data_IF_303435729313
#
_entry.id   IF_303435729313
#
_cell.length_a   1.000
_cell.length_b   1.000
_cell.length_c   1.000
_cell.angle_alpha   90.00
_cell.angle_beta   90.00
_cell.angle_gamma   90.00
#
_symmetry.space_group_name_H-M   'P 1'
#
loop_
_entity.id
_entity.type
_entity.pdbx_description
1 polymer ?
#
# COMPACT_ATOMS: atom_id res chain seq x y z
N UNK A 1 -1.38 22.35 -0.46
CA UNK A 1 -1.87 21.13 -0.43
C UNK A 1 -0.97 20.38 1.04
N UNK A 2 -1.29 19.44 2.22
CA UNK A 2 -0.92 18.83 2.65
C UNK A 2 -0.45 17.44 2.37
N UNK A 3 0.97 16.57 2.76
CA UNK A 3 0.99 15.67 2.22
C UNK A 3 1.74 15.12 3.24
N UNK A 4 0.92 14.45 4.14
CA UNK A 4 1.82 14.13 5.49
C UNK A 4 3.35 13.30 4.79
N UNK A 5 4.20 13.37 5.97
CA UNK A 5 5.69 12.49 5.71
C UNK A 5 5.38 11.32 6.34
N UNK A 6 4.58 10.63 7.26
CA UNK A 6 4.35 9.40 7.53
C UNK A 6 2.78 9.27 7.46
N UNK A 7 2.14 8.30 6.66
CA UNK A 7 0.65 7.40 6.94
C UNK A 7 -0.22 7.53 8.18
N UNK A 8 0.37 7.79 9.27
CA UNK A 8 -0.16 7.79 10.87
C UNK A 8 -0.37 8.93 10.97
N UNK A 9 0.26 10.41 10.43
CA UNK A 9 0.22 11.47 11.04
C UNK A 9 -1.40 11.97 10.84
N UNK A 10 -1.74 11.72 9.44
CA UNK A 10 -3.52 11.91 8.73
C UNK A 10 -4.28 11.11 10.50
N UNK A 11 -3.77 9.71 11.33
CA UNK A 11 -4.85 10.24 13.13
C UNK A 11 -4.55 11.19 13.31
N UNK A 12 -3.94 11.90 13.09
CA UNK A 12 -3.63 13.33 14.43
C UNK A 12 -3.46 14.46 14.27
N UNK A 13 -4.05 15.36 15.09
CA UNK A 13 -4.72 16.71 14.37
C UNK A 13 -3.09 17.53 13.84
N UNK A 14 -3.30 18.27 13.18
CA UNK A 14 -4.44 18.70 12.07
C UNK A 14 -5.12 18.13 11.19
N UNK A 15 -4.39 16.72 10.75
CA UNK A 15 -4.89 15.67 10.08
C UNK A 15 -5.91 14.97 9.77
N UNK A 16 -6.63 14.58 11.11
CA UNK A 16 -7.63 13.46 11.46
C UNK A 16 -8.60 13.58 10.53
N UNK A 17 -9.01 15.01 10.15
CA UNK A 17 -9.84 15.04 9.35
C UNK A 17 -9.98 14.50 7.94
N UNK A 18 -8.96 14.64 7.23
CA UNK A 18 -8.49 14.26 5.94
C UNK A 18 -9.10 13.35 5.16
N UNK A 19 -8.67 12.28 5.64
CA UNK A 19 -9.13 10.79 5.66
C UNK A 19 -10.73 10.18 5.44
N UNK A 20 -11.27 10.20 6.97
CA UNK A 20 -12.87 10.31 6.52
C UNK A 20 -13.67 11.25 5.77
N UNK A 21 -13.09 12.76 5.24
CA UNK A 21 -13.67 13.32 4.76
C UNK A 21 -13.72 13.13 3.26
N UNK A 22 -12.27 12.17 2.45
CA UNK A 22 -12.32 11.76 1.25
C UNK A 22 -12.65 10.76 0.90
N UNK A 23 -13.12 10.01 2.15
CA UNK A 23 -13.84 8.63 2.16
C UNK A 23 -15.28 8.65 1.99
N UNK A 24 -15.88 9.99 2.39
CA UNK A 24 -17.58 10.52 2.34
C UNK A 24 -17.64 11.10 0.92
N UNK A 25 -16.77 11.30 0.72
CA UNK A 25 -16.60 12.05 -0.71
C UNK A 25 -16.51 10.85 -1.68
N UNK A 26 -15.95 9.90 -1.35
CA UNK A 26 -15.48 8.83 -2.30
C UNK A 26 -17.34 7.84 -2.24
N UNK A 27 -17.92 7.67 -1.05
CA UNK A 27 -18.68 7.05 -0.63
C UNK A 27 -20.50 8.11 -1.76
N UNK A 28 -20.29 9.52 -1.45
CA UNK A 28 -21.06 10.26 -2.53
C UNK A 28 -21.23 9.77 -4.09
N UNK A 29 -19.61 10.29 -4.22
CA UNK A 29 -19.53 9.79 -5.64
C UNK A 29 -20.03 7.98 -6.24
N UNK A 30 -19.85 7.56 -5.59
CA UNK A 30 -19.94 5.75 -5.97
C UNK A 30 -21.08 5.07 -5.33
N UNK A 31 -22.20 6.01 -4.54
CA UNK A 31 -23.55 5.42 -3.66
C UNK A 31 -22.84 4.78 -2.86
N UNK A 32 -21.82 4.57 -2.28
CA UNK A 32 -21.58 3.87 -1.46
C UNK A 32 -21.93 3.32 0.07
N UNK A 33 -22.53 2.80 0.66
CA UNK A 33 -23.24 2.51 1.96
C UNK A 33 -22.04 3.18 2.76
N UNK A 34 -21.97 4.16 3.77
CA UNK A 34 -21.26 5.19 4.35
C UNK A 34 -20.32 4.24 5.10
N UNK A 35 -21.23 3.10 5.90
CA UNK A 35 -20.65 2.30 7.64
C UNK A 35 -20.50 1.17 6.94
N UNK A 36 -20.06 0.79 5.55
CA UNK A 36 -19.49 -0.39 4.39
C UNK A 36 -17.58 -0.55 5.48
N UNK A 37 -17.47 -1.33 6.20
CA UNK A 37 -16.20 -1.40 6.98
C UNK A 37 -15.46 -1.71 5.50
N UNK A 38 -15.48 -2.88 4.66
CA UNK A 38 -14.65 -3.20 3.95
C UNK A 38 -14.68 -2.26 2.81
N UNK A 39 -15.36 -1.60 2.23
CA UNK A 39 -15.59 -0.27 1.95
C UNK A 39 -14.85 0.77 1.92
N UNK A 40 -14.93 0.84 2.90
CA UNK A 40 -14.00 2.39 3.93
C UNK A 40 -12.49 1.48 3.93
N UNK A 41 -12.45 0.01 4.08
CA UNK A 41 -10.84 -0.02 4.28
C UNK A 41 -10.24 -0.44 2.70
N UNK A 42 -10.81 -0.43 1.97
CA UNK A 42 -10.71 -0.25 0.30
C UNK A 42 -10.17 1.03 0.25
N UNK A 43 -11.32 2.25 0.51
CA UNK A 43 -11.10 3.20 -0.06
C UNK A 43 -9.46 4.20 1.17
N UNK A 44 -9.25 3.53 1.93
CA UNK A 44 -8.36 3.91 3.02
C UNK A 44 -7.07 3.14 2.03
N UNK A 45 -6.91 2.24 1.80
CA UNK A 45 -5.87 1.45 0.83
C UNK A 45 -5.50 2.45 -0.39
N UNK A 46 -6.73 2.49 -1.00
CA UNK A 46 -6.54 3.33 -2.36
C UNK A 46 -6.11 5.04 -2.36
N UNK A 47 -6.18 5.73 -0.97
CA UNK A 47 -6.03 6.88 -1.16
C UNK A 47 -4.58 6.89 -0.14
N UNK A 48 -4.42 5.86 0.91
CA UNK A 48 -2.91 5.55 1.17
C UNK A 48 -2.11 5.20 0.06
N UNK A 49 -1.89 4.71 -1.40
CA UNK A 49 -0.95 4.35 -2.38
C UNK A 49 -1.24 5.69 -2.97
N UNK A 50 -2.46 6.60 -3.38
CA UNK A 50 -2.47 7.99 -3.54
C UNK A 50 -1.10 8.98 -3.06
N UNK A 51 -1.28 9.16 -1.96
CA UNK A 51 -0.12 9.82 -0.87
C UNK A 51 0.89 9.46 -1.24
N UNK A 52 1.22 8.18 -1.08
CA UNK A 52 2.44 7.54 -1.32
C UNK A 52 3.10 8.01 -2.93
N UNK A 53 2.41 8.21 -3.93
CA UNK A 53 2.50 7.80 -5.30
C UNK A 53 2.96 9.63 -5.56
N UNK A 54 2.03 10.52 -4.49
CA UNK A 54 2.15 12.08 -4.47
C UNK A 54 3.72 12.27 -3.69
N UNK A 55 3.96 11.69 -2.86
CA UNK A 55 5.24 12.27 -2.14
C UNK A 55 6.40 11.44 -2.95
N UNK A 56 5.77 10.28 -3.60
CA UNK A 56 7.28 10.13 -4.92
C UNK A 56 7.25 11.08 -5.85
N UNK A 57 6.32 11.41 -6.06
CA UNK A 57 6.51 12.49 -7.74
C UNK A 57 7.00 13.66 -7.30
N UNK A 58 6.86 14.16 -5.77
CA UNK A 58 7.43 15.29 -5.22
C UNK A 58 9.07 15.09 -5.19
N UNK A 59 9.30 14.01 -4.42
CA UNK A 59 10.53 13.64 -4.35
C UNK A 59 11.43 13.54 -5.56
N UNK A 60 10.71 12.87 -6.67
CA UNK A 60 11.16 12.42 -8.42
C UNK A 60 12.04 13.87 -8.80
N UNK A 61 11.19 15.13 -8.77
CA UNK A 61 10.73 16.02 -9.24
C UNK A 61 11.52 17.38 -8.41
N UNK A 62 11.73 16.94 -7.35
CA UNK A 62 12.05 18.45 -6.65
C UNK A 62 13.24 18.00 -5.41
N UNK A 63 13.66 17.04 -5.32
CA UNK A 63 14.46 16.50 -4.46
C UNK A 63 16.13 15.63 -5.19
N UNK A 64 15.38 14.83 -5.59
CA UNK A 64 16.41 13.90 -6.88
C UNK A 64 17.23 14.35 -7.51
N UNK A 65 18.81 14.34 -7.42
CA UNK A 65 19.55 15.24 -8.12
C UNK A 65 20.04 16.45 -7.80
N UNK A 66 19.40 16.94 -6.35
CA UNK A 66 19.74 18.07 -5.65
C UNK A 66 20.01 18.33 -4.33
N UNK A 67 20.59 19.05 -4.19
CA UNK A 67 21.12 19.06 -2.54
C UNK A 67 19.92 19.43 -1.80
N UNK A 68 19.96 19.20 -0.19
CA UNK A 68 18.81 19.40 0.46
C UNK A 68 18.81 21.04 0.04
N UNK A 69 19.51 21.72 0.20
CA UNK A 69 19.38 23.05 0.14
C UNK A 69 18.95 23.85 -1.03
N UNK A 70 19.47 23.26 -2.11
CA UNK A 70 18.95 23.46 -3.66
C UNK A 70 17.52 23.44 -3.41
N UNK A 71 16.97 21.83 -3.14
CA UNK A 71 15.65 21.14 -2.98
C UNK A 71 14.85 22.58 -1.54
N UNK A 72 15.17 22.66 -1.25
CA UNK A 72 14.48 23.88 0.03
C UNK A 72 14.15 24.78 -0.98
N UNK A 73 15.42 25.14 -1.24
CA UNK A 73 14.77 27.08 -2.39
C UNK A 73 13.97 26.34 -3.57
N UNK A 74 13.96 25.44 -4.22
CA UNK A 74 13.16 25.06 -5.12
C UNK A 74 11.59 24.05 -4.67
N UNK A 75 10.85 24.89 -3.83
CA UNK A 75 9.74 24.80 -2.92
C UNK A 75 8.80 24.25 -4.28
N UNK A 76 7.89 23.73 -4.54
CA UNK A 76 6.77 23.65 -4.99
C UNK A 76 5.65 24.64 -4.61
N UNK A 77 5.01 24.96 -5.58
CA UNK A 77 4.10 25.72 -5.24
C UNK A 77 2.94 25.61 -4.59
N UNK A 78 2.13 24.50 -4.94
CA UNK A 78 0.90 23.91 -3.95
C UNK A 78 1.40 23.05 -2.24
N UNK A 79 2.52 23.18 -2.21
CA UNK A 79 2.97 22.84 -0.66
C UNK A 79 3.40 24.00 0.20
N UNK A 80 2.75 23.84 1.56
CA UNK A 80 3.59 24.81 2.75
C UNK A 80 5.30 24.61 2.78
N UNK A 81 5.94 25.31 2.95
CA UNK A 81 7.01 25.60 3.43
C UNK A 81 7.47 24.45 4.64
N UNK A 82 7.00 24.77 6.08
CA UNK A 82 7.45 23.27 6.91
C UNK A 82 7.01 22.50 6.46
N UNK A 83 6.21 21.84 5.49
CA UNK A 83 5.72 20.95 5.02
C UNK A 83 6.84 20.08 4.07
N UNK A 84 6.99 21.30 3.61
CA UNK A 84 8.05 21.18 2.95
C UNK A 84 9.21 20.64 2.76
N UNK A 85 10.25 21.58 3.94
CA UNK A 85 11.13 21.33 4.89
C UNK A 85 11.13 19.85 5.91
N UNK A 86 10.06 19.30 6.09
CA UNK A 86 10.06 17.95 6.80
C UNK A 86 10.22 16.70 5.60
N UNK A 87 9.64 16.94 4.31
CA UNK A 87 10.25 15.90 3.62
C UNK A 87 11.38 16.53 3.30
N UNK A 88 12.07 17.39 2.77
CA UNK A 88 13.28 17.45 2.86
C UNK A 88 14.24 16.59 3.56
N UNK A 89 14.00 17.34 4.91
CA UNK A 89 14.58 16.50 6.25
C UNK A 89 14.75 15.02 6.43
N UNK A 90 13.39 14.52 5.94
CA UNK A 90 12.97 13.27 6.66
C UNK A 90 13.81 12.28 5.45
N UNK A 91 14.13 12.86 3.84
CA UNK A 91 14.82 12.41 2.55
C UNK A 91 16.34 12.46 2.52
N UNK A 92 16.74 13.95 3.45
CA UNK A 92 18.34 13.53 3.66
C UNK A 92 18.49 12.81 4.98
N UNK A 93 17.78 12.88 5.68
CA UNK A 93 18.11 11.73 7.18
C UNK A 93 18.79 10.39 6.37
N UNK A 94 20.15 10.04 6.97
CA UNK A 94 21.25 8.99 6.82
C UNK A 94 20.32 7.78 6.85
N UNK A 95 19.86 7.66 8.13
CA UNK A 95 19.34 6.70 8.97
C UNK A 95 17.59 5.99 7.58
N UNK A 96 17.21 7.17 7.72
CA UNK A 96 16.24 7.24 6.42
C UNK A 96 16.56 5.85 5.16
N UNK A 97 17.59 7.48 4.62
CA UNK A 97 18.54 6.36 3.16
C UNK A 97 18.79 4.78 3.54
N UNK A 98 18.83 4.50 4.46
CA UNK A 98 19.92 2.93 4.83
C UNK A 98 18.03 2.45 4.87
N UNK A 99 17.00 2.71 5.68
CA UNK A 99 16.07 1.89 5.35
C UNK A 99 15.44 1.59 3.99
N UNK A 100 15.62 3.02 3.39
CA UNK A 100 15.14 2.57 1.98
C UNK A 100 16.00 1.87 0.51
N UNK A 101 17.25 1.86 1.33
CA UNK A 101 18.07 0.73 0.55
C UNK A 101 17.94 -0.94 0.87
N UNK A 102 18.00 -0.79 2.02
CA UNK A 102 17.59 -2.61 2.70
C UNK A 102 16.19 -2.41 2.37
N UNK A 103 15.44 -1.73 2.28
CA UNK A 103 14.04 -1.68 1.46
C UNK A 103 14.15 -2.42 -0.44
N UNK A 104 15.09 -1.87 -0.87
CA UNK A 104 14.99 -2.23 -1.99
C UNK A 104 15.53 -3.43 -2.15
N UNK A 105 16.86 -3.91 -1.72
CA UNK A 105 17.27 -4.89 -1.53
C UNK A 105 16.07 -6.46 -1.15
N UNK A 106 15.27 -6.21 -0.20
CA UNK A 106 14.24 -6.98 0.62
C UNK A 106 13.51 -6.83 -0.30
N UNK A 107 13.04 -6.01 -1.24
CA UNK A 107 11.54 -6.69 -2.08
C UNK A 107 12.80 -6.81 -3.39
N UNK A 108 13.98 -6.89 -4.13
CA UNK A 108 14.74 -7.95 -5.43
C UNK A 108 14.83 -9.07 -4.66
N UNK A 109 14.79 -9.33 -2.85
CA UNK A 109 14.93 -10.44 -2.69
C UNK A 109 13.29 -11.34 -2.15
N UNK A 110 12.09 -10.77 -2.75
CA UNK A 110 11.02 -11.56 -2.77
C UNK A 110 10.73 -12.23 -3.69
N UNK A 111 10.45 -13.68 -2.94
CA UNK A 111 10.60 -15.16 -4.05
C UNK A 111 8.84 -15.20 -4.61
N UNK A 112 8.05 -14.83 -3.39
CA UNK A 112 6.48 -15.50 -4.17
C UNK A 112 5.75 -14.10 -4.49
N UNK A 113 5.67 -13.74 -5.90
CA UNK A 113 5.15 -12.06 -5.89
C UNK A 113 3.45 -12.86 -6.21
N UNK A 114 2.70 -12.06 -5.68
CA UNK A 114 1.21 -11.96 -5.27
C UNK A 114 0.92 -11.87 -7.17
N UNK A 115 -0.08 -12.40 -7.42
CA UNK A 115 -1.07 -12.71 -9.05
C UNK A 115 -2.52 -11.78 -9.40
N UNK A 116 -2.77 -11.17 -7.43
CA UNK A 116 -3.69 -10.42 -7.54
C UNK A 116 -4.22 -9.48 -7.96
N UNK A 117 -3.34 -8.87 -9.67
CA UNK A 117 -3.31 -7.73 -10.26
C UNK A 117 -3.25 -5.98 -8.78
N UNK A 118 -3.93 -5.73 -9.49
CA UNK A 118 -4.59 -3.92 -8.98
C UNK A 118 -5.05 -3.99 -7.42
N UNK A 119 -5.76 -5.04 -7.33
CA UNK A 119 -6.61 -5.44 -6.28
C UNK A 119 -5.70 -5.20 -5.08
N UNK A 120 -6.21 -4.52 -3.61
CA UNK A 120 -5.62 -4.40 -2.50
C UNK A 120 -6.08 -6.05 -1.95
N UNK A 121 -5.17 -6.62 -0.77
CA UNK A 121 -5.68 -7.78 -0.16
C UNK A 121 -6.89 -7.87 0.08
N UNK A 122 -7.42 -6.95 1.04
CA UNK A 122 -9.32 -6.44 1.49
C UNK A 122 -9.79 -6.91 0.66
N UNK A 123 -10.04 -6.09 -1.11
CA UNK A 123 -10.84 -5.94 -2.21
C UNK A 123 -10.53 -7.53 -2.25
N UNK A 124 -9.72 -8.16 -2.63
CA UNK A 124 -9.00 -9.47 -3.34
C UNK A 124 -9.92 -11.06 -2.12
N UNK A 125 -9.93 -10.39 -0.55
CA UNK A 125 -9.82 -11.30 0.17
C UNK A 125 -12.00 -11.32 0.31
N UNK A 126 -12.56 -10.30 0.22
CA UNK A 126 -14.04 -9.52 0.48
C UNK A 126 -14.32 -10.41 -0.96
N UNK A 127 -14.04 -10.48 -1.82
CA UNK A 127 -14.40 -11.22 -3.44
C UNK A 127 -14.01 -12.53 -3.14
N UNK A 128 -12.81 -12.72 -2.67
CA UNK A 128 -12.93 -14.19 -2.72
C UNK A 128 -14.12 -15.21 -1.45
N UNK A 129 -14.40 -14.42 -0.55
CA UNK A 129 -15.11 -15.40 0.80
C UNK A 129 -16.48 -15.38 0.08
N UNK A 130 -17.23 -14.17 -1.12
CA UNK A 130 -18.56 -14.31 -1.55
C UNK A 130 -18.68 -15.40 -2.47
N UNK A 131 -17.17 -14.97 -3.54
CA UNK A 131 -17.49 -15.81 -4.88
C UNK A 131 -16.94 -17.18 -4.40
N UNK A 132 -16.40 -17.39 -3.66
CA UNK A 132 -15.74 -18.93 -3.69
C UNK A 132 -15.97 -19.66 -2.64
N UNK A 133 -15.81 -19.08 -1.41
CA UNK A 133 -16.27 -19.59 0.20
C UNK A 133 -17.44 -19.49 1.22
N UNK A 134 -18.27 -18.95 0.14
CA UNK A 134 -19.89 -18.76 0.58
C UNK A 134 -19.64 -17.88 1.71
N UNK A 135 -18.81 -17.04 2.23
CA UNK A 135 -18.43 -16.54 3.55
C UNK A 135 -18.07 -17.14 4.58
N UNK A 136 -17.66 -18.22 4.27
CA UNK A 136 -16.39 -19.23 5.51
C UNK A 136 -15.45 -18.78 5.14
N UNK A 137 -14.01 -18.88 5.81
CA UNK A 137 -13.22 -18.43 6.73
C UNK A 137 -12.23 -19.49 5.69
N UNK A 138 -11.53 -19.00 4.83
CA UNK A 138 -10.10 -19.42 3.93
C UNK A 138 -8.80 -19.85 5.07
N UNK A 139 -8.01 -21.08 4.95
CA UNK A 139 -7.03 -21.41 5.12
C UNK A 139 -6.28 -20.42 4.96
N UNK A 140 -4.86 -20.32 5.47
CA UNK A 140 -3.87 -19.46 5.19
C UNK A 140 -3.35 -20.16 3.98
N UNK A 141 -3.21 -21.33 3.88
CA UNK A 141 -2.76 -22.40 2.71
C UNK A 141 -3.65 -22.10 1.47
N UNK A 142 -4.69 -21.74 1.24
CA UNK A 142 -5.62 -21.85 0.22
C UNK A 142 -5.33 -20.34 -0.18
N UNK A 143 -5.23 -19.17 0.94
CA UNK A 143 -5.40 -17.75 0.57
C UNK A 143 -3.65 -17.68 0.09
N UNK A 144 -3.47 -18.31 0.04
CA UNK A 144 -1.83 -18.13 -0.35
C UNK A 144 -1.92 -19.19 -1.57
N UNK A 145 -2.24 -19.73 -1.98
CA UNK A 145 -2.69 -20.60 -3.32
C UNK A 145 -3.44 -19.63 -4.40
N UNK A 146 -4.35 -18.98 -3.97
CA UNK A 146 -5.77 -18.06 -4.46
C UNK A 146 -4.65 -16.73 -4.71
N UNK A 147 -4.22 -16.09 -4.13
CA UNK A 147 -3.19 -15.03 -4.23
C UNK A 147 -2.15 -14.99 -5.12
N UNK A 148 -1.22 -16.13 -5.28
CA UNK A 148 0.00 -16.42 -5.84
C UNK A 148 -0.24 -17.82 -7.18
N UNK A 149 -1.34 -17.64 -7.33
CA UNK A 149 -2.17 -18.64 -8.79
C UNK A 149 -2.50 -17.04 -9.70
N UNK A 150 -1.99 -17.21 -10.68
CA UNK A 150 -2.29 -16.08 -11.99
C UNK A 150 -3.28 -16.82 -12.94
N UNK A 151 -4.76 -15.97 -12.28
CA UNK A 151 -6.30 -16.37 -12.67
C UNK A 151 -6.15 -16.73 -14.33
N UNK A 152 -5.36 -15.93 -15.55
CA UNK A 152 -5.54 -15.93 -16.70
C UNK A 152 -4.71 -17.35 -17.12
N UNK A 153 -3.86 -18.04 -16.17
CA UNK A 153 -3.18 -19.08 -16.63
C UNK A 153 -3.45 -20.17 -15.84
N UNK A 154 -3.83 -20.37 -14.72
CA UNK A 154 -3.88 -21.56 -13.66
C UNK A 154 -2.46 -21.53 -13.00
N UNK A 155 -1.61 -20.59 -13.64
CA UNK A 155 -0.33 -20.93 -12.83
C UNK A 155 0.54 -20.42 -12.08
N UNK A 156 1.55 -21.06 -10.89
CA UNK A 156 2.37 -20.67 -10.25
C UNK A 156 3.15 -20.38 -10.88
N UNK A 157 4.00 -19.95 -10.05
CA UNK A 157 5.72 -19.29 -9.88
C UNK A 157 6.79 -20.97 -9.73
N UNK A 158 7.22 -21.20 -10.10
CA UNK A 158 7.87 -22.95 -9.33
C UNK A 158 8.61 -22.29 -8.25
N UNK A 159 8.99 -21.34 -7.35
CA UNK A 159 9.04 -21.26 -6.07
C UNK A 159 8.11 -21.30 -4.92
N UNK A 160 6.70 -20.61 -5.90
CA UNK A 160 5.78 -20.54 -5.42
C UNK A 160 5.10 -22.06 -5.08
N UNK A 161 4.95 -22.76 -6.38
CA UNK A 161 4.58 -23.83 -6.23
C UNK A 161 5.23 -24.90 -5.31
N UNK A 162 6.76 -24.70 -4.94
CA UNK A 162 7.19 -25.73 -4.42
C UNK A 162 7.17 -25.27 -2.57
N UNK A 163 6.72 -23.97 -2.62
CA UNK A 163 6.43 -23.21 -0.97
C UNK A 163 5.10 -23.57 -1.12
N UNK A 164 4.13 -24.07 -1.78
CA UNK A 164 2.74 -23.60 -1.61
C UNK A 164 2.53 -25.71 -1.27
N UNK A 165 3.18 -26.56 -2.08
CA UNK A 165 3.38 -28.02 -1.56
C UNK A 165 4.25 -28.64 -0.18
N UNK A 166 4.93 -27.37 0.36
CA UNK A 166 5.35 -27.70 1.16
C UNK A 166 4.47 -27.37 2.88
N UNK A 167 3.29 -26.75 2.32
CA UNK A 167 2.78 -26.00 3.40
C UNK A 167 1.42 -27.32 3.44
N UNK A 168 1.39 -28.36 2.35
CA UNK A 168 0.28 -29.48 2.24
C UNK A 168 0.38 -29.99 3.58
N UNK A 169 1.53 -30.79 3.81
CA UNK A 169 1.62 -31.63 4.87
C UNK A 169 1.16 -31.17 6.19
N UNK A 170 1.03 -29.88 6.99
CA UNK A 170 0.89 -29.17 7.75
C UNK A 170 -0.31 -28.91 7.98
N UNK A 171 -1.00 -29.54 6.88
CA UNK A 171 -2.61 -29.55 7.13
C UNK A 171 -3.33 -31.04 7.18
N UNK A 172 -2.53 -32.00 7.63
CA UNK A 172 -2.63 -33.64 8.03
C UNK A 172 -2.08 -34.05 9.49
N UNK A 173 -1.09 -32.84 9.92
CA UNK A 173 -1.25 -33.04 11.47
C UNK A 173 -2.06 -32.34 12.64
N UNK A 174 -2.93 -31.97 12.20
CA UNK A 174 -4.25 -31.02 12.84
C UNK A 174 -5.43 -31.56 12.63
#
# INVERSE_FOLDING_TARGET
MHVATHWNDYDKSPLKHVIPHAIKDIALNFEMEKDDKVGNDVCTKVIQKGVRQQRYRLKKKYFNGYTAQEALSNKPANITHENWTSHVNKWSDERNKEICQMNKENREAVKHHQKTGSMSYVAFFSKLEKDKYNNQDTSPIEFFKDTHTNSKTGSMSEPTLLAHVRFLPLLLLT
#
